data_IF_694008341413
#
_entry.id   IF_694008341413
#
_cell.length_a   1.000
_cell.length_b   1.000
_cell.length_c   1.000
_cell.angle_alpha   90.00
_cell.angle_beta   90.00
_cell.angle_gamma   90.00
#
_symmetry.space_group_name_H-M   'P 1'
#
loop_
_entity.id
_entity.type
_entity.pdbx_description
1 polymer ?
#
# COMPACT_ATOMS: atom_id res chain seq x y z
N UNK A 1 -15.04 58.11 5.16
CA UNK A 1 -14.58 56.73 5.37
C UNK A 1 -14.41 55.55 5.28
N UNK A 2 -14.19 54.93 4.45
CA UNK A 2 -14.69 53.71 3.70
C UNK A 2 -14.86 51.93 4.00
N UNK A 3 -16.02 51.74 4.07
CA UNK A 3 -15.75 50.42 4.47
C UNK A 3 -15.34 48.69 3.91
N UNK A 4 -14.64 49.44 2.51
CA UNK A 4 -13.94 48.72 1.48
C UNK A 4 -12.95 47.62 1.93
N UNK A 5 -12.03 47.56 3.55
CA UNK A 5 -10.99 46.56 3.72
C UNK A 5 -11.36 45.23 3.77
N UNK A 6 -12.50 44.79 3.89
CA UNK A 6 -12.95 43.45 4.39
C UNK A 6 -13.41 42.59 3.04
N UNK A 7 -13.50 42.68 2.39
CA UNK A 7 -13.48 42.07 1.05
C UNK A 7 -12.79 42.12 0.06
N UNK A 8 -11.44 42.92 0.27
CA UNK A 8 -10.80 42.70 -1.08
C UNK A 8 -9.60 41.66 0.13
N UNK A 9 -9.76 41.62 1.32
CA UNK A 9 -9.07 40.75 2.29
C UNK A 9 -9.30 38.99 1.63
N UNK A 10 -10.63 39.03 2.17
CA UNK A 10 -11.73 37.45 1.51
C UNK A 10 -11.37 37.03 0.35
N UNK A 11 -10.94 37.92 -0.39
CA UNK A 11 -11.02 37.73 -1.81
C UNK A 11 -9.53 37.02 -2.15
N UNK A 12 -8.56 37.86 -1.68
CA UNK A 12 -7.08 37.41 -1.55
C UNK A 12 -7.07 35.86 -1.30
N UNK A 13 -7.69 35.93 0.00
CA UNK A 13 -7.87 34.48 0.75
C UNK A 13 -8.00 33.50 0.25
N UNK A 14 -9.32 33.66 -0.86
CA UNK A 14 -10.24 33.17 -1.99
C UNK A 14 -9.10 32.66 -2.99
N UNK A 15 -8.75 33.49 -3.58
CA UNK A 15 -7.48 33.11 -5.06
C UNK A 15 -6.52 32.41 -4.17
N UNK A 16 -5.89 32.53 -3.22
CA UNK A 16 -4.71 31.73 -2.59
C UNK A 16 -5.26 30.46 -2.07
N UNK A 17 -6.49 30.01 -2.12
CA UNK A 17 -7.30 28.72 -1.97
C UNK A 17 -7.36 27.74 -3.27
N UNK A 18 -8.00 28.59 -4.07
CA UNK A 18 -8.16 28.23 -5.60
C UNK A 18 -6.81 27.85 -6.50
N UNK A 19 -5.84 28.32 -5.98
CA UNK A 19 -4.61 28.66 -6.71
C UNK A 19 -3.94 26.92 -5.74
N UNK A 20 -3.88 27.02 -4.58
CA UNK A 20 -3.12 26.06 -3.86
C UNK A 20 -4.26 24.57 -4.08
N UNK A 21 -5.31 24.54 -4.32
CA UNK A 21 -5.99 23.45 -4.85
C UNK A 21 -5.40 23.31 -6.30
N UNK A 22 -5.53 24.35 -7.33
CA UNK A 22 -5.16 23.30 -8.78
C UNK A 22 -3.66 23.01 -8.59
N UNK A 23 -2.59 23.52 -7.59
CA UNK A 23 -1.48 23.19 -7.49
C UNK A 23 -1.41 21.41 -6.49
N UNK A 24 -2.30 21.39 -6.20
CA UNK A 24 -2.18 19.67 -5.56
C UNK A 24 -3.42 19.39 -6.52
N UNK A 25 -3.96 19.61 -7.60
CA UNK A 25 -4.63 18.88 -8.64
C UNK A 25 -3.26 18.32 -9.19
N UNK A 26 -2.85 17.33 -8.66
CA UNK A 26 -1.55 16.27 -9.51
C UNK A 26 -2.20 15.52 -10.07
N UNK A 27 -2.25 16.22 -11.26
CA UNK A 27 -2.41 14.98 -12.89
C UNK A 27 -2.88 14.01 -12.41
N UNK A 28 -4.63 13.58 -12.18
CA UNK A 28 -4.78 12.29 -12.63
C UNK A 28 -5.10 12.23 -13.37
N UNK A 29 -5.45 13.21 -14.06
CA UNK A 29 -4.95 12.47 -15.93
C UNK A 29 -4.72 12.25 -16.97
N UNK A 30 -3.25 12.55 -16.55
CA UNK A 30 -1.92 11.80 -17.22
C UNK A 30 -1.75 9.95 -16.58
N UNK A 31 -2.20 9.99 -15.65
CA UNK A 31 -2.11 8.33 -15.11
C UNK A 31 -3.27 7.66 -15.79
N UNK A 32 -4.46 7.81 -16.10
CA UNK A 32 -5.58 7.41 -16.71
C UNK A 32 -5.12 6.81 -18.30
N UNK A 33 -4.39 8.29 -18.94
CA UNK A 33 -3.64 7.79 -20.24
C UNK A 33 -2.99 6.66 -20.77
N UNK A 34 -2.23 6.10 -19.64
CA UNK A 34 -1.68 5.14 -19.28
C UNK A 34 -1.67 3.94 -19.20
N UNK A 35 -3.04 4.03 -18.36
CA UNK A 35 -3.60 2.41 -19.06
C UNK A 35 -4.02 2.08 -20.18
N UNK A 36 -4.16 2.46 -21.22
CA UNK A 36 -4.65 2.10 -22.48
C UNK A 36 -3.93 1.30 -23.14
N UNK A 37 -2.29 2.06 -22.76
CA UNK A 37 -0.50 1.81 -23.69
C UNK A 37 0.00 0.11 -23.58
N UNK A 38 -0.56 -0.26 -22.63
CA UNK A 38 0.32 -1.91 -22.09
C UNK A 38 0.25 -3.01 -22.66
N UNK A 39 -1.38 -3.11 -23.09
CA UNK A 39 -1.91 -4.27 -23.45
C UNK A 39 -2.11 -4.50 -24.85
N UNK A 40 -1.15 -3.76 -25.90
CA UNK A 40 -0.57 -4.50 -27.44
C UNK A 40 0.27 -4.49 -27.86
N UNK A 41 1.09 -5.37 -26.95
CA UNK A 41 2.44 -6.11 -27.73
C UNK A 41 3.11 -7.50 -27.14
N UNK A 42 1.69 -8.12 -27.65
CA UNK A 42 2.32 -9.81 -27.70
C UNK A 42 2.30 -10.22 -29.52
N UNK A 43 3.76 -9.60 -29.92
CA UNK A 43 3.62 -9.83 -30.95
C UNK A 43 4.87 -10.55 -31.85
N UNK A 44 5.03 -12.19 -31.83
CA UNK A 44 6.43 -12.65 -32.71
C UNK A 44 7.85 -12.51 -32.52
N UNK A 45 7.72 -13.49 -31.75
CA UNK A 45 9.40 -13.96 -31.88
C UNK A 45 9.76 -14.57 -33.25
N UNK A 46 10.47 -13.78 -34.15
CA UNK A 46 11.10 -14.74 -35.11
C UNK A 46 12.42 -15.09 -34.43
N UNK A 47 12.33 -16.35 -35.21
CA UNK A 47 13.98 -17.00 -35.44
C UNK A 47 14.56 -16.78 -36.00
N UNK A 48 15.73 -16.61 -35.83
CA UNK A 48 17.22 -16.53 -36.72
C UNK A 48 18.21 -17.13 -36.34
N UNK A 49 19.09 -17.79 -37.40
CA UNK A 49 19.50 -19.43 -37.12
C UNK A 49 20.95 -19.05 -36.80
N UNK A 50 21.42 -20.44 -36.29
CA UNK A 50 22.83 -20.55 -35.82
C UNK A 50 23.81 -20.55 -37.32
N UNK A 51 24.80 -19.60 -36.88
CA UNK A 51 26.12 -20.12 -37.64
C UNK A 51 27.58 -20.03 -36.59
N UNK A 52 28.24 -20.54 -36.27
CA UNK A 52 29.45 -20.58 -35.64
C UNK A 52 30.12 -20.31 -36.64
N UNK A 53 31.83 -19.82 -36.01
CA UNK A 53 33.23 -19.93 -36.39
C UNK A 53 33.97 -19.66 -35.56
N UNK A 54 34.97 -19.94 -34.88
CA UNK A 54 35.97 -19.73 -33.95
C UNK A 54 36.87 -18.98 -34.46
N UNK A 55 37.36 -18.00 -34.04
CA UNK A 55 39.14 -17.79 -33.82
C UNK A 55 39.50 -17.59 -33.02
N UNK A 56 40.46 -17.28 -32.38
CA UNK A 56 41.51 -16.95 -30.53
C UNK A 56 42.64 -15.86 -30.95
N UNK A 57 42.18 -14.94 -30.89
CA UNK A 57 43.28 -14.14 -30.44
C UNK A 57 43.24 -13.33 -29.22
N UNK A 58 44.85 -13.76 -28.34
CA UNK A 58 45.19 -13.30 -27.13
C UNK A 58 45.77 -12.10 -27.46
N UNK A 59 45.30 -11.03 -26.86
CA UNK A 59 46.93 -9.80 -26.82
C UNK A 59 46.48 -9.19 -25.62
N UNK A 60 47.27 -8.88 -24.10
CA UNK A 60 46.85 -8.44 -23.08
C UNK A 60 47.57 -6.44 -23.05
N UNK A 61 47.38 -5.91 -22.56
CA UNK A 61 47.76 -4.76 -22.13
C UNK A 61 46.45 -3.21 -21.66
N UNK A 62 46.96 -2.77 -20.65
CA UNK A 62 46.34 -1.44 -19.56
C UNK A 62 44.98 -1.68 -18.89
N UNK A 63 45.19 -1.55 -17.68
CA UNK A 63 44.21 -1.24 -16.76
C UNK A 63 43.36 0.12 -16.96
N UNK A 64 42.10 0.02 -17.11
CA UNK A 64 41.25 1.29 -16.86
C UNK A 64 39.98 0.59 -15.43
N UNK A 65 40.18 1.92 -14.51
CA UNK A 65 39.17 1.72 -13.88
C UNK A 65 37.47 2.05 -13.95
N UNK A 66 36.87 1.04 -13.28
CA UNK A 66 35.71 1.20 -13.36
C UNK A 66 35.29 1.29 -11.93
N UNK A 67 33.91 2.48 -12.05
CA UNK A 67 33.34 3.20 -10.94
C UNK A 67 32.21 2.05 -10.55
N UNK A 68 32.10 1.62 -9.84
CA UNK A 68 31.48 0.57 -9.38
C UNK A 68 30.02 1.32 -9.81
N UNK A 69 29.00 1.05 -10.64
CA UNK A 69 27.70 0.55 -10.63
C UNK A 69 26.85 -0.13 -9.78
N UNK A 70 27.18 -0.07 -8.36
CA UNK A 70 25.75 -0.53 -7.80
C UNK A 70 24.38 -0.89 -8.10
N UNK A 71 24.02 -1.39 -9.00
CA UNK A 71 22.80 -2.36 -9.35
C UNK A 71 22.37 -3.11 -8.78
N UNK A 72 21.72 -3.53 -7.38
CA UNK A 72 21.12 -4.41 -6.96
C UNK A 72 20.94 -5.62 -8.10
N UNK A 73 21.83 -6.65 -7.70
CA UNK A 73 20.93 -8.27 -8.78
C UNK A 73 19.59 -8.28 -8.68
N UNK A 74 19.23 -8.61 -10.28
CA UNK A 74 17.61 -9.04 -10.12
C UNK A 74 17.36 -10.24 -9.18
N UNK A 75 16.61 -10.09 -8.32
CA UNK A 75 15.90 -11.63 -7.47
C UNK A 75 15.03 -12.45 -8.51
N UNK A 76 16.28 -13.56 -8.83
CA UNK A 76 15.68 -14.66 -8.96
C UNK A 76 14.48 -15.10 -8.54
N UNK A 77 13.05 -15.33 -9.45
CA UNK A 77 12.10 -16.08 -8.61
C UNK A 77 12.14 -17.45 -8.18
N UNK A 78 12.30 -18.05 -7.36
CA UNK A 78 12.73 -19.28 -7.03
C UNK A 78 10.82 -19.64 -6.62
N UNK A 79 10.35 -20.48 -7.44
CA UNK A 79 9.31 -21.03 -7.15
C UNK A 79 9.68 -22.60 -5.93
N UNK A 80 8.80 -21.85 -4.44
CA UNK A 80 8.46 -23.30 -3.33
C UNK A 80 7.52 -23.94 -4.23
N UNK A 81 7.69 -25.39 -4.39
CA UNK A 81 6.92 -26.27 -4.30
C UNK A 81 7.04 -27.36 -3.18
N UNK A 82 6.36 -27.87 -2.59
CA UNK A 82 6.19 -29.29 -1.55
C UNK A 82 6.24 -28.50 -0.02
N UNK A 83 5.32 -29.58 0.49
CA UNK A 83 4.24 -30.69 0.09
C UNK A 83 3.32 -30.30 1.19
N UNK A 84 2.19 -31.26 1.20
CA UNK A 84 1.09 -31.42 2.11
C UNK A 84 1.69 -32.36 2.98
N UNK A 85 0.95 -32.69 3.90
CA UNK A 85 0.35 -33.67 4.96
C UNK A 85 -1.08 -33.15 6.02
N UNK A 86 -2.06 -34.81 5.24
CA UNK A 86 -2.96 -34.20 6.29
C UNK A 86 -3.24 -34.71 7.50
N UNK A 87 -4.25 -34.32 8.51
CA UNK A 87 -5.00 -34.88 9.24
C UNK A 87 -6.12 -34.81 9.43
N UNK A 88 -7.08 -35.75 9.23
CA UNK A 88 -8.42 -35.87 9.54
C UNK A 88 -8.69 -36.59 10.97
N UNK A 89 -9.70 -35.34 11.51
CA UNK A 89 -10.93 -36.31 12.50
C UNK A 89 -12.01 -35.83 13.08
N UNK A 90 -13.59 -36.33 12.67
CA UNK A 90 -14.27 -36.31 13.37
C UNK A 90 -14.54 -35.85 14.76
N UNK A 91 -15.44 -35.03 14.99
CA UNK A 91 -16.90 -35.07 14.21
C UNK A 91 -18.17 -34.62 15.46
N UNK A 92 -19.23 -34.67 14.98
CA UNK A 92 -20.59 -34.27 15.80
C UNK A 92 -21.59 -32.91 15.86
N UNK A 93 -22.88 -33.38 15.46
CA UNK A 93 -23.70 -32.42 15.51
C UNK A 93 -24.61 -31.71 16.84
N UNK A 94 -24.83 -30.89 17.36
CA UNK A 94 -26.41 -30.66 18.05
C UNK A 94 -26.80 -29.55 17.81
N UNK A 95 -28.35 -29.56 17.70
CA UNK A 95 -29.39 -28.61 16.98
C UNK A 95 -29.91 -27.85 18.12
N UNK A 96 -30.38 -26.82 17.61
CA UNK A 96 -31.85 -25.91 17.56
C UNK A 96 -32.08 -24.82 18.83
N UNK A 97 -32.33 -23.72 18.31
CA UNK A 97 -33.62 -22.68 18.43
C UNK A 97 -32.92 -21.95 19.88
N UNK A 98 -33.49 -20.65 20.18
CA UNK A 98 -34.48 -19.74 20.01
C UNK A 98 -34.22 -18.14 20.03
N UNK A 99 -34.51 -17.77 19.01
CA UNK A 99 -34.65 -16.36 19.15
C UNK A 99 -34.87 -15.10 20.26
N UNK A 100 -34.47 -14.16 20.64
CA UNK A 100 -35.38 -13.51 21.58
C UNK A 100 -34.43 -11.86 21.10
N UNK A 101 -34.84 -11.22 20.29
CA UNK A 101 -34.20 -9.29 20.35
C UNK A 101 -34.98 -8.74 21.32
N UNK A 102 -33.34 -7.99 21.57
CA UNK A 102 -33.51 -6.87 22.44
C UNK A 102 -32.83 -5.86 21.58
N UNK A 103 -33.72 -5.15 20.55
CA UNK A 103 -33.24 -3.99 20.16
C UNK A 103 -32.41 -3.22 21.07
N UNK A 104 -30.87 -2.89 21.30
CA UNK A 104 -30.44 -1.97 22.08
C UNK A 104 -29.57 -0.89 20.62
N UNK A 105 -30.15 0.04 21.08
CA UNK A 105 -29.49 1.45 20.40
C UNK A 105 -28.77 1.85 21.25
N UNK A 106 -27.49 1.56 20.70
CA UNK A 106 -26.46 2.53 21.11
C UNK A 106 -25.14 2.29 19.88
N UNK A 107 -25.31 3.01 19.18
CA UNK A 107 -24.38 3.36 17.93
C UNK A 107 -24.17 4.53 17.43
N UNK A 108 -23.06 5.65 18.62
CA UNK A 108 -23.38 6.87 17.84
C UNK A 108 -22.17 7.62 18.66
N UNK A 109 -21.40 7.04 19.44
CA UNK A 109 -20.62 8.13 20.53
C UNK A 109 -18.97 7.27 20.52
N UNK A 110 -19.42 5.78 20.21
CA UNK A 110 -17.49 5.42 20.09
C UNK A 110 -17.06 5.80 18.67
N UNK A 111 -17.76 6.36 17.50
CA UNK A 111 -16.67 6.52 16.59
C UNK A 111 -15.61 8.00 16.80
N UNK A 112 -16.70 8.53 17.40
CA UNK A 112 -15.88 9.97 17.94
C UNK A 112 -14.26 9.83 18.31
N UNK A 113 -14.53 8.94 19.23
CA UNK A 113 -12.65 8.75 20.23
C UNK A 113 -11.76 7.99 18.96
N UNK A 114 -12.41 7.38 18.27
CA UNK A 114 -10.88 7.26 17.28
C UNK A 114 -10.51 7.78 15.87
N UNK A 115 -11.90 8.49 15.40
CA UNK A 115 -11.62 9.15 14.33
C UNK A 115 -10.58 10.90 15.06
N UNK A 116 -11.14 11.05 16.21
CA UNK A 116 -9.50 12.27 17.03
C UNK A 116 -8.69 11.50 17.13
N UNK A 117 -8.27 9.57 17.65
CA UNK A 117 -7.02 9.55 17.40
C UNK A 117 -6.34 9.40 16.28
N UNK A 118 -7.45 9.09 15.17
CA UNK A 118 -6.46 9.87 13.82
C UNK A 118 -5.86 10.38 12.87
N UNK A 119 -7.12 11.18 13.44
CA UNK A 119 -6.56 12.82 12.85
C UNK A 119 -5.48 13.32 13.80
N UNK A 120 -5.20 13.29 15.05
CA UNK A 120 -4.17 13.49 15.66
C UNK A 120 -3.02 12.92 15.39
N UNK A 121 -3.18 11.47 15.40
CA UNK A 121 -1.69 10.96 14.33
C UNK A 121 -1.03 12.05 12.78
N UNK A 122 -2.25 11.82 11.86
CA UNK A 122 -1.85 12.57 11.09
C UNK A 122 -1.41 14.24 11.22
N UNK A 123 -1.94 14.75 12.43
CA UNK A 123 -1.78 16.13 12.30
C UNK A 123 -0.26 16.27 13.65
N UNK A 124 -0.08 15.34 14.14
CA UNK A 124 1.14 15.89 15.37
C UNK A 124 2.50 15.03 14.62
N UNK A 125 2.27 14.11 13.86
CA UNK A 125 3.42 13.07 14.01
C UNK A 125 3.42 12.78 12.39
N UNK A 126 2.24 12.90 11.02
CA UNK A 126 2.77 12.43 9.77
C UNK A 126 2.97 14.06 9.33
N UNK A 127 2.07 15.02 9.51
CA UNK A 127 2.28 16.24 9.00
C UNK A 127 3.84 17.18 9.12
N UNK A 128 4.34 16.95 10.45
CA UNK A 128 5.47 17.23 10.82
C UNK A 128 7.00 16.57 9.54
N UNK A 129 6.83 15.23 9.00
CA UNK A 129 7.66 14.68 8.12
C UNK A 129 7.46 15.36 6.84
N UNK A 130 6.06 15.21 6.35
CA UNK A 130 5.30 15.79 4.64
C UNK A 130 6.24 17.51 5.11
N UNK A 131 5.57 17.98 5.52
CA UNK A 131 6.23 19.29 5.36
C UNK A 131 8.02 19.54 5.42
N UNK A 132 8.71 18.44 6.01
CA UNK A 132 10.26 18.56 5.93
C UNK A 132 10.81 17.85 4.47
N UNK A 133 9.79 16.91 3.87
CA UNK A 133 10.30 16.69 2.58
C UNK A 133 10.24 17.60 1.27
N UNK A 134 11.02 17.43 0.58
CA UNK A 134 11.06 18.34 -0.76
C UNK A 134 9.72 18.73 -1.61
N UNK A 135 9.24 19.70 -2.25
CA UNK A 135 8.33 19.50 -3.11
C UNK A 135 8.34 18.74 -4.28
N UNK A 136 6.53 18.13 -3.80
CA UNK A 136 6.28 17.11 -5.05
C UNK A 136 7.15 15.36 -4.22
N UNK A 137 8.18 14.95 -3.43
CA UNK A 137 8.61 14.00 -3.02
C UNK A 137 7.29 13.41 -2.05
N UNK A 138 7.95 12.04 -2.50
CA UNK A 138 6.98 11.23 -1.86
C UNK A 138 8.01 10.33 -0.42
N UNK A 139 7.40 9.89 0.99
CA UNK A 139 8.51 9.67 1.75
C UNK A 139 8.33 8.63 1.31
N UNK A 140 10.18 7.59 1.58
CA UNK A 140 10.82 6.55 1.09
C UNK A 140 11.20 6.03 2.50
N UNK A 141 10.86 6.84 3.29
CA UNK A 141 11.62 6.02 4.59
C UNK A 141 10.72 4.43 4.78
N UNK A 142 9.41 4.94 4.99
CA UNK A 142 8.75 3.52 5.07
C UNK A 142 7.92 3.44 3.64
N UNK A 143 8.25 2.31 3.03
CA UNK A 143 7.69 1.98 1.64
C UNK A 143 6.20 0.56 1.71
N UNK A 144 5.43 1.57 1.25
CA UNK A 144 4.15 1.03 0.92
C UNK A 144 4.31 -0.21 -0.49
N UNK A 145 4.40 -1.61 0.25
CA UNK A 145 4.56 -2.56 -0.98
C UNK A 145 3.18 -2.96 -1.32
N UNK A 146 2.07 -2.71 -2.57
CA UNK A 146 0.28 -3.19 -2.36
C UNK A 146 0.70 -4.16 -3.43
N UNK A 147 0.61 -5.54 -3.25
CA UNK A 147 0.13 -6.49 -3.70
C UNK A 147 -1.43 -6.23 -4.42
N UNK A 148 -1.43 -6.21 -5.97
CA UNK A 148 -2.49 -5.53 -6.06
C UNK A 148 -3.85 -6.36 -6.58
N UNK A 149 -4.82 -5.95 -6.27
CA UNK A 149 -6.32 -6.57 -6.38
C UNK A 149 -7.02 -6.18 -7.18
N UNK A 150 -7.46 -6.71 -8.22
CA UNK A 150 -8.93 -5.81 -8.68
C UNK A 150 -10.16 -5.28 -7.91
N UNK A 151 -9.97 -6.10 -7.15
CA UNK A 151 -10.88 -5.99 -5.95
C UNK A 151 -10.81 -4.91 -4.72
N UNK A 152 -9.71 -4.29 -5.01
CA UNK A 152 -9.25 -3.33 -3.78
C UNK A 152 -9.78 -1.62 -4.49
N UNK A 153 -9.93 -1.88 -6.04
CA UNK A 153 -9.81 -1.10 -6.79
C UNK A 153 -9.04 -0.16 -6.75
N UNK A 154 -9.54 1.25 -5.98
CA UNK A 154 -7.91 2.52 -6.21
C UNK A 154 -7.84 2.53 -4.35
N UNK A 155 -8.48 2.02 -3.84
CA UNK A 155 -8.68 2.26 -2.34
C UNK A 155 -7.32 2.59 -1.45
N UNK A 156 -6.65 1.79 -1.91
CA UNK A 156 -4.98 1.74 -1.37
C UNK A 156 -4.02 2.93 -1.67
N UNK A 157 -4.51 3.40 -3.28
CA UNK A 157 -3.73 4.74 -3.26
C UNK A 157 -3.96 5.42 -2.40
N UNK A 158 -5.37 5.83 -1.75
CA UNK A 158 -5.17 7.18 -0.90
C UNK A 158 -4.23 7.40 0.21
N UNK A 159 -3.21 6.42 0.18
CA UNK A 159 -2.06 6.24 0.69
C UNK A 159 -0.85 7.40 0.51
N UNK A 160 -1.28 7.72 -1.24
CA UNK A 160 -0.61 8.67 -1.52
C UNK A 160 -0.35 9.90 -1.33
N UNK A 161 -1.73 10.10 -1.29
CA UNK A 161 -2.37 11.53 -0.53
C UNK A 161 -1.75 11.89 0.49
N UNK A 162 -1.63 10.87 1.55
CA UNK A 162 -0.93 10.58 3.14
C UNK A 162 0.46 10.63 2.95
N UNK A 163 0.91 10.93 1.29
CA UNK A 163 2.73 11.54 1.18
C UNK A 163 3.01 10.31 1.15
N UNK A 164 2.91 9.28 1.40
CA UNK A 164 3.36 7.98 1.26
C UNK A 164 3.90 6.95 -0.13
N UNK A 165 5.29 6.77 -0.45
CA UNK A 165 5.59 5.93 -1.42
C UNK A 165 4.80 4.30 -2.09
N UNK A 166 4.38 4.29 -2.57
CA UNK A 166 4.16 2.77 -2.74
C UNK A 166 4.01 2.28 -4.27
N UNK A 167 4.89 1.05 -3.47
CA UNK A 167 5.60 0.10 -4.47
C UNK A 167 4.78 -1.13 -5.03
N UNK A 168 4.47 -0.81 -6.05
CA UNK A 168 3.05 -1.86 -6.68
C UNK A 168 3.71 -2.79 -7.28
N UNK A 169 2.97 -3.96 -6.84
CA UNK A 169 2.85 -5.30 -7.41
C UNK A 169 1.94 -5.93 -7.98
N UNK A 170 1.44 -6.69 -9.35
CA UNK A 170 0.32 -7.39 -9.51
C UNK A 170 0.51 -8.73 -8.88
N UNK A 171 -0.96 -8.99 -8.30
CA UNK A 171 -0.97 -10.20 -7.14
C UNK A 171 -1.22 -11.46 -7.91
N UNK A 172 -0.68 -12.48 -8.18
CA UNK A 172 -0.44 -13.45 -9.55
C UNK A 172 -1.15 -14.49 -8.90
N UNK A 173 -0.90 -14.83 -7.17
CA UNK A 173 -1.53 -15.94 -7.26
C UNK A 173 -2.85 -16.24 -6.28
N UNK A 174 -3.64 -15.02 -5.90
CA UNK A 174 -4.72 -14.46 -4.85
C UNK A 174 -5.61 -13.78 -6.24
N UNK A 175 -6.03 -14.23 -7.47
CA UNK A 175 -6.62 -13.42 -8.19
C UNK A 175 -8.36 -14.02 -7.90
N UNK A 176 -9.24 -12.41 -7.93
CA UNK A 176 -10.72 -12.77 -7.36
C UNK A 176 -10.36 -12.48 -6.01
N UNK A 177 -9.71 -12.77 -5.24
CA UNK A 177 -9.54 -12.16 -3.41
C UNK A 177 -9.21 -10.86 -3.97
N UNK A 178 -9.62 -9.64 -2.56
CA UNK A 178 -9.03 -8.35 -2.36
C UNK A 178 -8.21 -8.68 -1.33
N UNK A 179 -7.01 -7.36 -0.68
CA UNK A 179 -6.03 -7.44 0.18
C UNK A 179 -7.27 -6.94 1.63
N UNK A 180 -6.65 -8.22 2.03
CA UNK A 180 -7.14 -8.77 3.68
C UNK A 180 -6.24 -8.36 5.11
N UNK A 181 -4.89 -8.55 5.05
CA UNK A 181 -3.61 -9.04 6.06
C UNK A 181 -2.95 -7.68 5.38
N UNK A 182 -1.77 -7.29 6.58
CA UNK A 182 -1.21 -5.96 6.79
C UNK A 182 0.11 -6.56 7.49
N UNK A 183 1.06 -6.93 6.77
CA UNK A 183 2.92 -7.21 7.31
C UNK A 183 3.30 -5.80 7.75
N UNK A 184 4.13 -5.61 8.43
CA UNK A 184 5.26 -4.79 8.88
C UNK A 184 6.16 -5.01 9.01
N UNK A 185 7.00 -4.04 8.47
CA UNK A 185 8.92 -4.05 9.30
C UNK A 185 9.04 -3.94 10.32
N UNK A 186 9.82 -4.66 11.04
CA UNK A 186 10.04 -4.19 12.41
C UNK A 186 10.74 -2.29 12.41
N UNK A 187 11.29 -2.14 11.73
CA UNK A 187 11.75 -0.46 11.85
C UNK A 187 10.42 0.43 11.24
N UNK A 188 9.64 0.24 11.20
CA UNK A 188 8.44 1.04 10.75
C UNK A 188 7.68 1.27 12.08
N UNK A 189 7.59 2.85 11.97
CA UNK A 189 6.93 3.37 13.38
C UNK A 189 5.93 2.98 13.41
N UNK A 190 5.23 2.80 14.80
CA UNK A 190 3.90 2.62 14.95
C UNK A 190 2.89 3.17 15.11
N UNK A 191 2.92 4.50 14.63
CA UNK A 191 1.89 5.87 14.48
C UNK A 191 1.72 5.29 12.67
N UNK A 192 2.44 5.10 12.18
CA UNK A 192 2.18 4.59 10.20
C UNK A 192 1.92 3.50 10.12
N UNK A 193 2.15 1.87 10.93
CA UNK A 193 1.29 1.26 10.92
C UNK A 193 -0.06 1.25 11.07
N UNK A 194 -0.64 2.55 12.13
CA UNK A 194 -2.31 2.43 12.82
C UNK A 194 -2.65 3.35 11.55
N UNK A 195 -1.65 4.82 11.09
CA UNK A 195 -2.26 5.22 10.19
C UNK A 195 -2.31 4.84 8.68
N UNK A 196 -1.87 3.69 8.14
CA UNK A 196 -1.78 3.12 7.20
C UNK A 196 -3.08 1.59 7.42
N UNK A 197 -2.96 1.40 8.53
CA UNK A 197 -4.44 0.87 8.79
C UNK A 197 -5.44 0.87 9.08
N UNK A 198 -5.87 2.11 9.64
CA UNK A 198 -7.20 3.13 9.90
C UNK A 198 -7.33 3.62 8.36
N UNK A 199 -7.02 4.02 7.45
CA UNK A 199 -6.48 4.91 6.01
C UNK A 199 -7.47 3.52 5.56
N UNK A 200 -7.09 2.24 5.30
CA UNK A 200 -7.32 1.07 4.64
C UNK A 200 -8.46 0.84 4.64
N UNK A 201 -9.00 0.85 6.74
CA UNK A 201 -10.24 -0.01 6.78
C UNK A 201 -11.26 1.60 6.24
N UNK A 202 -10.53 3.24 6.83
CA UNK A 202 -11.70 3.88 6.42
C UNK A 202 -12.13 3.75 4.55
N UNK A 203 -11.04 3.25 4.12
CA UNK A 203 -11.49 2.88 2.33
C UNK A 203 -12.31 1.99 1.81
N UNK A 204 -12.46 1.17 3.12
CA UNK A 204 -13.17 0.49 2.32
C UNK A 204 -12.40 -1.62 2.59
N UNK A 205 -11.08 -1.48 2.65
CA UNK A 205 -10.08 -2.41 2.16
C UNK A 205 -10.70 -3.17 3.84
N UNK A 206 -10.95 -4.57 3.82
CA UNK A 206 -11.35 -5.17 4.68
C UNK A 206 -10.58 -6.01 5.32
N UNK A 207 -9.60 -5.26 6.02
CA UNK A 207 -8.38 -5.87 7.18
C UNK A 207 -9.22 -6.93 7.42
N UNK A 208 -7.95 -8.02 8.15
CA UNK A 208 -8.30 -8.96 8.93
C UNK A 208 -7.21 -9.60 10.18
N UNK A 209 -5.70 -9.04 9.59
CA UNK A 209 -4.69 -9.40 9.75
C UNK A 209 -3.81 -8.00 10.35
N UNK A 210 -3.17 -8.03 11.23
CA UNK A 210 -1.59 -6.79 11.40
C UNK A 210 -0.46 -7.20 12.03
N UNK A 211 0.00 -8.04 11.19
CA UNK A 211 1.69 -8.83 11.64
C UNK A 211 2.93 -8.15 10.87
N UNK A 212 3.66 -8.45 12.16
CA UNK A 212 5.47 -8.47 11.91
C UNK A 212 5.72 -9.34 10.74
N UNK A 213 6.27 -8.89 9.75
CA UNK A 213 7.06 -9.59 8.98
C UNK A 213 7.95 -10.50 9.08
N UNK A 214 7.82 -11.84 8.53
CA UNK A 214 9.25 -12.51 9.11
C UNK A 214 10.84 -11.64 8.56
N UNK A 215 10.77 -11.37 7.17
CA UNK A 215 11.91 -10.90 6.44
C UNK A 215 12.64 -10.07 6.60
N UNK A 216 13.53 -10.01 7.21
CA UNK A 216 14.19 -8.81 7.42
C UNK A 216 14.36 -7.72 6.57
N UNK A 217 14.56 -8.30 5.59
CA UNK A 217 14.88 -7.04 4.29
C UNK A 217 13.61 -6.04 4.02
N UNK A 218 12.36 -6.89 4.89
CA UNK A 218 11.24 -5.73 4.58
C UNK A 218 11.34 -4.94 5.62
N UNK A 219 12.43 -4.63 6.39
CA UNK A 219 12.22 -4.13 7.73
C UNK A 219 11.63 -2.94 8.26
N UNK A 220 11.66 -1.97 6.96
CA UNK A 220 11.24 -0.57 6.89
C UNK A 220 9.81 -1.14 5.83
N UNK A 221 9.15 -1.74 5.39
CA UNK A 221 8.18 -1.87 5.14
C UNK A 221 7.29 -2.50 5.42
N UNK A 222 5.87 -1.78 4.95
CA UNK A 222 4.71 -2.37 5.12
C UNK A 222 4.11 -2.66 3.64
N UNK A 223 3.71 -3.96 3.86
CA UNK A 223 3.53 -4.97 2.53
C UNK A 223 1.71 -5.15 2.98
N UNK A 224 1.16 -4.46 2.02
CA UNK A 224 -0.68 -5.54 1.75
C UNK A 224 -1.22 -6.66 0.83
N UNK A 225 -1.23 -7.13 1.05
CA UNK A 225 -1.88 -7.84 -0.07
C UNK A 225 -3.15 -9.15 0.87
N UNK A 226 -3.10 -10.12 0.12
CA UNK A 226 -4.21 -11.35 0.93
C UNK A 226 -3.93 -12.32 1.36
N UNK A 227 -4.42 -12.96 2.36
CA UNK A 227 -3.91 -13.91 3.04
C UNK A 227 -5.23 -15.23 3.00
N UNK A 228 -5.20 -15.92 1.92
CA UNK A 228 -6.27 -17.12 1.82
C UNK A 228 -6.96 -17.60 3.23
N UNK A 229 -6.07 -17.95 4.34
CA UNK A 229 -6.18 -18.46 5.00
C UNK A 229 -7.39 -18.03 5.96
N UNK A 230 -7.62 -16.45 5.70
CA UNK A 230 -8.43 -15.45 6.49
C UNK A 230 -9.13 -15.34 5.98
N UNK A 231 -9.99 -15.93 5.00
CA UNK A 231 -11.42 -15.98 4.39
C UNK A 231 -12.54 -15.81 5.15
N UNK A 232 -12.35 -16.50 6.50
CA UNK A 232 -13.41 -16.73 6.88
C UNK A 232 -13.43 -15.65 8.24
N UNK A 233 -11.83 -15.19 8.67
CA UNK A 233 -11.45 -14.31 9.90
C UNK A 233 -12.17 -12.94 9.78
N UNK A 234 -12.74 -13.23 10.92
CA UNK A 234 -13.59 -11.53 11.31
C UNK A 234 -13.11 -10.44 10.59
N UNK A 235 -13.49 -9.16 10.11
CA UNK A 235 -12.46 -8.08 9.68
C UNK A 235 -12.32 -7.14 11.25
N UNK A 236 -10.79 -6.89 11.09
CA UNK A 236 -10.54 -6.01 12.24
C UNK A 236 -11.33 -4.53 12.19
N UNK A 237 -11.15 -3.98 12.98
CA UNK A 237 -11.82 -2.35 13.48
C UNK A 237 -10.67 -1.08 13.74
N UNK A 238 -11.67 -0.31 13.63
CA UNK A 238 -11.07 0.92 13.88
C UNK A 238 -10.65 0.79 15.55
N UNK A 239 -11.64 0.35 16.57
CA UNK A 239 -10.79 0.18 17.98
C UNK A 239 -9.75 -0.69 18.19
N UNK A 240 -9.63 -1.49 17.49
CA UNK A 240 -8.39 -2.58 17.01
C UNK A 240 -6.97 -2.01 16.77
N UNK A 241 -7.14 -1.22 15.90
CA UNK A 241 -6.23 -0.49 15.37
C UNK A 241 -5.32 0.68 16.05
N UNK A 242 -6.53 1.48 17.13
CA UNK A 242 -6.22 2.34 18.20
C UNK A 242 -5.77 1.40 19.24
N UNK A 243 -5.90 0.31 19.83
CA UNK A 243 -5.51 -0.59 20.92
C UNK A 243 -3.95 -0.93 20.28
N UNK A 244 -4.11 -1.45 19.12
CA UNK A 244 -2.63 -1.88 18.22
C UNK A 244 -1.41 -1.66 18.81
N UNK A 245 -0.66 -2.25 19.36
CA UNK A 245 0.91 -2.42 19.80
C UNK A 245 2.09 -3.27 19.07
N UNK A 246 3.36 -2.87 19.10
CA UNK A 246 4.15 -3.88 18.29
C UNK A 246 4.36 -4.97 19.53
#
# INVERSE_FOLDING_TARGET
MGKYPIYAIMALVFIGIIKLLQATAFDAKKYSENRDKSFTSVEARKESPKTGQAEEIFNPSEPESQVSNDTPPPVLDRSENDSTENLETSGDSFANSDETATESTNTTEQTTSANTSLQDLKNYYLAPIIANLPAGQLREDVVIRYYRHSEDDNKVYSLKELGYYIHEKEATETSGLGSNVMYYGNNVPLEDIQIVAFTLLENGIPLKSIEPTRFEWKANAIEIGTDENLSEAPRITEQFVAGFSK
#
